data_IF_404739484550
#
_entry.id   IF_404739484550
#
_cell.length_a   1.000
_cell.length_b   1.000
_cell.length_c   1.000
_cell.angle_alpha   90.00
_cell.angle_beta   90.00
_cell.angle_gamma   90.00
#
_symmetry.space_group_name_H-M   'P 1'
#
loop_
_entity.id
_entity.type
_entity.pdbx_description
1 polymer ?
#
# COMPACT_ATOMS: atom_id res chain seq x y z
N UNK A 1 -17.10 5.94 -1.65
CA UNK A 1 -17.66 7.14 -1.26
C UNK A 1 -18.79 6.94 -1.77
N UNK A 2 -19.25 5.87 -2.80
CA UNK A 2 -20.75 5.22 -3.51
C UNK A 2 -21.80 4.52 -2.12
N UNK A 3 -20.77 3.67 -1.16
CA UNK A 3 -21.16 3.10 0.20
C UNK A 3 -21.40 4.34 0.95
N UNK A 4 -21.28 5.25 0.69
CA UNK A 4 -21.63 6.20 2.03
C UNK A 4 -20.89 5.96 3.13
N UNK A 5 -19.69 4.95 2.59
CA UNK A 5 -19.07 4.76 4.56
C UNK A 5 -17.33 5.64 4.46
N UNK A 6 -16.68 5.52 5.51
CA UNK A 6 -15.58 5.58 5.78
C UNK A 6 -14.65 4.73 4.97
N UNK A 7 -13.75 5.20 4.06
CA UNK A 7 -13.32 4.07 3.69
C UNK A 7 -12.28 3.11 4.51
N UNK A 8 -11.57 3.43 5.52
CA UNK A 8 -11.08 2.74 6.83
C UNK A 8 -12.08 0.85 7.02
N UNK A 9 -13.43 1.42 7.57
CA UNK A 9 -14.49 0.95 8.11
C UNK A 9 -15.03 -0.02 6.65
N UNK A 10 -15.00 0.54 5.69
CA UNK A 10 -15.50 -0.34 4.74
C UNK A 10 -14.63 -1.01 4.55
N UNK A 11 -13.40 -1.21 4.10
CA UNK A 11 -12.34 -1.90 3.58
C UNK A 11 -11.95 -3.12 4.85
N UNK A 12 -12.25 -2.40 6.06
CA UNK A 12 -12.08 -3.68 7.12
C UNK A 12 -13.47 -4.60 7.36
N UNK A 13 -15.05 -4.00 7.21
CA UNK A 13 -16.00 -4.38 6.55
C UNK A 13 -16.12 -5.54 5.68
N UNK A 14 -15.51 -5.44 4.43
CA UNK A 14 -15.54 -6.21 3.66
C UNK A 14 -14.28 -7.69 3.66
N UNK A 15 -13.67 -7.06 4.24
CA UNK A 15 -12.39 -8.31 5.05
C UNK A 15 -12.87 -9.15 5.61
N UNK A 16 -13.98 -9.02 7.10
CA UNK A 16 -14.39 -9.74 7.71
C UNK A 16 -13.95 -10.38 8.87
N UNK A 17 -14.56 -10.67 9.39
CA UNK A 17 -13.93 -11.42 10.32
C UNK A 17 -12.49 -12.10 10.47
N UNK A 18 -11.61 -11.89 11.80
CA UNK A 18 -10.84 -12.98 11.78
C UNK A 18 -10.79 -14.16 11.36
N UNK A 19 -9.69 -14.82 10.50
CA UNK A 19 -9.92 -16.32 9.89
C UNK A 19 -8.48 -16.50 8.71
N UNK A 20 -8.00 -17.69 8.70
CA UNK A 20 -7.58 -18.25 8.28
C UNK A 20 -8.45 -18.56 6.61
N UNK A 21 -8.13 -18.26 5.30
CA UNK A 21 -8.89 -18.28 4.06
C UNK A 21 -8.79 -19.24 4.03
N UNK A 22 -9.24 -20.29 3.62
CA UNK A 22 -9.39 -21.41 2.55
C UNK A 22 -10.25 -21.07 0.91
N UNK A 23 -9.69 -20.63 0.24
CA UNK A 23 -10.14 -20.48 -0.91
C UNK A 23 -10.66 -21.91 -1.90
N UNK A 24 -10.34 -22.88 -1.31
CA UNK A 24 -10.23 -24.42 -2.39
C UNK A 24 -11.59 -24.66 -2.26
N UNK A 25 -12.68 -24.52 -1.39
CA UNK A 25 -14.42 -24.56 -0.95
C UNK A 25 -14.39 -23.76 -1.98
N UNK A 26 -14.22 -22.64 -2.68
CA UNK A 26 -14.93 -21.65 -3.63
C UNK A 26 -14.34 -22.22 -4.93
N UNK A 27 -13.55 -23.46 -5.04
CA UNK A 27 -12.79 -24.08 -6.33
C UNK A 27 -11.99 -22.67 -6.98
N UNK A 28 -11.28 -21.88 -6.20
CA UNK A 28 -10.43 -20.75 -6.89
C UNK A 28 -9.19 -21.61 -6.17
N UNK A 29 -7.88 -21.61 -7.12
CA UNK A 29 -6.81 -21.82 -6.78
C UNK A 29 -5.84 -20.64 -6.74
N UNK A 30 -5.13 -20.31 -5.72
CA UNK A 30 -4.13 -19.33 -5.86
C UNK A 30 -2.56 -20.31 -5.63
N UNK A 31 -1.83 -19.81 -6.41
CA UNK A 31 -0.65 -20.34 -6.01
C UNK A 31 0.18 -19.97 -4.83
N UNK A 32 -0.18 -18.85 -4.12
CA UNK A 32 1.01 -18.85 -2.97
C UNK A 32 1.99 -18.17 -2.64
N UNK A 33 2.67 -17.94 -4.47
CA UNK A 33 4.16 -17.66 -4.44
C UNK A 33 4.73 -18.65 -4.01
N UNK A 34 4.50 -19.76 -4.62
CA UNK A 34 4.86 -21.14 -4.19
C UNK A 34 5.12 -21.46 -2.60
N UNK A 35 4.84 -21.19 -1.93
CA UNK A 35 4.98 -20.83 -0.43
C UNK A 35 3.96 -21.76 0.10
N UNK A 36 4.00 -23.03 0.61
CA UNK A 36 3.16 -23.91 1.83
C UNK A 36 1.83 -23.38 2.38
N UNK A 37 0.86 -23.17 1.93
CA UNK A 37 -0.53 -22.59 2.39
C UNK A 37 -0.80 -22.97 4.25
N UNK A 38 0.18 -24.44 4.54
CA UNK A 38 0.22 -24.38 5.90
C UNK A 38 0.86 -23.94 6.89
N UNK A 39 2.25 -23.14 5.94
CA UNK A 39 3.46 -22.49 6.75
C UNK A 39 3.14 -21.25 6.64
N UNK A 40 2.36 -20.60 5.43
CA UNK A 40 2.23 -18.96 5.13
C UNK A 40 0.41 -18.97 4.83
N UNK A 41 -0.58 -19.11 6.06
CA UNK A 41 -1.59 -19.14 5.17
C UNK A 41 -2.00 -17.49 5.27
N UNK A 42 -3.33 -17.94 4.43
CA UNK A 42 -3.63 -16.34 4.26
C UNK A 42 -4.46 -15.30 5.41
N UNK A 43 -4.00 -15.06 6.21
CA UNK A 43 -4.62 -14.58 7.46
C UNK A 43 -5.48 -13.03 7.47
N UNK A 44 -6.61 -13.07 7.75
CA UNK A 44 -6.98 -12.16 7.68
C UNK A 44 -6.87 -11.28 8.73
N UNK A 45 -6.51 -11.70 9.94
CA UNK A 45 -6.22 -10.90 10.60
C UNK A 45 -4.82 -9.98 11.06
N UNK A 46 -3.30 -10.90 10.46
CA UNK A 46 -2.63 -10.03 10.05
C UNK A 46 -3.28 -8.62 8.85
N UNK A 47 -3.80 -8.90 8.01
CA UNK A 47 -4.18 -7.52 7.21
C UNK A 47 -4.98 -6.75 7.73
N UNK A 48 -6.13 -7.14 8.49
CA UNK A 48 -6.72 -6.22 9.27
C UNK A 48 -5.63 -5.42 10.48
N UNK A 49 -4.37 -6.09 10.98
CA UNK A 49 -3.71 -5.44 11.97
C UNK A 49 -3.20 -4.35 11.49
N UNK A 50 -2.32 -4.85 10.06
CA UNK A 50 -1.76 -3.51 9.67
C UNK A 50 -2.44 -2.50 8.88
N UNK A 51 -3.87 -2.35 8.74
CA UNK A 51 -4.78 -1.10 8.47
C UNK A 51 -4.80 -0.84 9.49
N UNK A 52 -5.07 -1.15 10.33
CA UNK A 52 -5.63 -0.32 11.81
C UNK A 52 -3.95 -0.08 12.46
N UNK A 53 -2.85 -0.33 12.44
CA UNK A 53 -1.49 -0.16 12.67
C UNK A 53 -1.29 1.56 11.80
N UNK A 54 -1.63 1.54 10.47
CA UNK A 54 -1.26 2.23 9.44
C UNK A 54 -2.12 3.41 9.64
N UNK A 55 -3.49 3.00 10.14
CA UNK A 55 -4.45 4.24 10.60
C UNK A 55 -3.95 5.25 11.73
N UNK A 56 -3.84 4.51 12.57
CA UNK A 56 -3.27 4.97 14.25
C UNK A 56 -2.20 5.82 13.63
N UNK A 57 -1.34 5.33 13.05
CA UNK A 57 0.31 6.27 12.82
C UNK A 57 -0.20 7.58 11.69
N UNK A 58 -1.36 7.05 11.24
CA UNK A 58 -1.55 8.93 10.18
C UNK A 58 -2.82 9.66 11.16
N UNK A 59 -3.07 8.97 12.40
CA UNK A 59 -4.55 9.85 12.80
C UNK A 59 -5.88 9.93 11.80
N UNK A 60 -6.13 8.88 11.03
CA UNK A 60 -6.91 8.09 10.41
C UNK A 60 -8.21 9.02 10.74
N UNK A 61 -9.03 10.16 10.35
CA UNK A 61 -10.49 10.61 11.00
C UNK A 61 -10.33 11.85 11.40
N UNK A 62 -9.09 12.20 11.23
CA UNK A 62 -8.36 13.58 11.81
C UNK A 62 -9.39 15.04 10.72
N UNK A 63 -9.62 16.15 10.70
CA UNK A 63 -10.21 17.18 10.16
C UNK A 63 -8.61 17.46 9.04
N UNK A 64 -8.97 17.38 8.19
CA UNK A 64 -7.97 18.15 7.27
C UNK A 64 -8.45 19.36 6.60
N UNK A 65 -7.41 20.53 5.89
CA UNK A 65 -7.56 21.39 6.03
C UNK A 65 -8.11 20.94 4.43
N UNK A 66 -8.82 22.00 3.76
CA UNK A 66 -9.27 22.25 2.69
C UNK A 66 -7.95 22.08 1.28
N UNK A 67 -8.47 21.44 0.26
CA UNK A 67 -7.31 20.56 -0.48
C UNK A 67 -6.42 19.45 0.04
N UNK A 68 -6.88 18.70 1.58
CA UNK A 68 -5.84 17.97 1.90
C UNK A 68 -7.29 16.65 1.83
N UNK A 69 -6.21 15.51 1.93
CA UNK A 69 -6.77 14.17 1.76
C UNK A 69 -6.29 13.27 1.98
N UNK A 70 -6.83 11.83 2.96
CA UNK A 70 -6.13 10.77 3.04
C UNK A 70 -6.35 9.70 2.13
N UNK A 71 -5.62 8.86 1.66
CA UNK A 71 -5.57 7.96 0.85
C UNK A 71 -5.48 6.92 1.56
N UNK A 72 -6.34 5.42 2.27
CA UNK A 72 -5.55 3.74 2.58
C UNK A 72 -6.03 2.73 1.33
N UNK A 73 -4.59 1.90 1.23
CA UNK A 73 -5.07 1.02 1.02
C UNK A 73 -3.77 0.30 1.45
N UNK A 74 -4.64 -1.29 1.61
CA UNK A 74 -3.70 -2.71 1.89
C UNK A 74 -3.36 -3.81 1.07
N UNK A 75 -2.38 -4.52 1.72
CA UNK A 75 -2.03 -5.60 0.24
C UNK A 75 -1.86 -6.95 0.81
N UNK A 76 -1.55 -7.97 0.00
CA UNK A 76 -0.53 -9.33 0.60
C UNK A 76 0.05 -9.70 -0.60
N UNK A 77 0.97 -9.22 -0.44
CA UNK A 77 2.48 -10.14 -1.29
C UNK A 77 3.24 -10.39 -1.24
N UNK A 78 3.29 -11.66 -1.63
CA UNK A 78 4.67 -12.48 -1.70
C UNK A 78 4.89 -12.77 -0.09
N UNK A 79 3.44 -13.09 0.42
CA UNK A 79 3.75 -13.39 1.98
C UNK A 79 3.81 -12.34 2.90
N UNK A 80 3.59 -11.09 2.38
CA UNK A 80 3.98 -10.33 3.43
C UNK A 80 2.78 -9.45 3.22
N UNK A 81 2.25 -8.91 4.69
CA UNK A 81 1.00 -7.91 4.53
C UNK A 81 1.26 -6.47 4.70
N UNK A 82 1.03 -5.46 3.90
CA UNK A 82 1.33 -3.98 3.91
C UNK A 82 -0.18 -3.12 3.82
N UNK A 83 -0.32 -2.09 4.52
CA UNK A 83 -1.13 -1.28 4.59
C UNK A 83 -0.07 0.11 4.62
N UNK A 84 -1.20 0.71 3.89
CA UNK A 84 -0.39 2.40 3.24
C UNK A 84 -1.55 3.29 3.28
N UNK A 85 -1.62 4.51 4.24
CA UNK A 85 -2.05 5.89 4.14
C UNK A 85 -1.21 6.84 3.42
N UNK A 86 -1.55 7.82 2.52
CA UNK A 86 -0.75 8.81 1.73
C UNK A 86 -1.51 10.00 1.69
N UNK A 87 -1.09 11.10 2.89
CA UNK A 87 -1.53 12.29 2.73
C UNK A 87 -1.25 12.93 1.18
N UNK A 88 -2.33 13.92 0.51
CA UNK A 88 -1.95 14.62 -0.42
C UNK A 88 -2.86 16.11 -0.21
N UNK A 89 -1.87 16.88 -0.92
CA UNK A 89 -2.55 18.55 -1.54
C UNK A 89 -2.78 18.59 -2.86
N UNK A 90 -4.14 19.11 -2.86
CA UNK A 90 -4.25 19.53 -4.30
C UNK A 90 -4.43 21.12 -4.72
N UNK A 91 -3.70 21.93 -4.72
CA UNK A 91 -4.08 23.30 -4.94
C UNK A 91 -4.95 23.50 -5.77
N UNK A 92 -5.35 24.72 -5.72
CA UNK A 92 -6.68 25.61 -6.52
C UNK A 92 -6.55 25.36 -8.03
N UNK A 93 -5.18 25.22 -8.57
CA UNK A 93 -5.19 25.17 -10.08
C UNK A 93 -4.79 23.67 -10.50
N UNK A 94 -5.09 22.88 -9.46
CA UNK A 94 -5.37 21.32 -9.64
C UNK A 94 -3.86 20.58 -9.91
N UNK A 95 -2.94 21.15 -9.00
CA UNK A 95 -1.94 20.59 -8.79
C UNK A 95 -1.69 19.62 -7.33
N UNK A 96 -1.02 18.42 -8.06
CA UNK A 96 -0.76 17.12 -6.98
C UNK A 96 0.16 17.39 -6.09
N UNK A 97 0.62 17.46 -5.07
CA UNK A 97 1.21 17.38 -3.96
C UNK A 97 1.56 15.83 -2.78
N UNK A 98 2.39 15.16 -2.83
CA UNK A 98 2.44 13.91 -1.73
C UNK A 98 3.04 14.73 -0.25
N UNK A 99 2.08 14.73 0.19
CA UNK A 99 3.21 15.36 1.84
C UNK A 99 3.38 14.55 2.57
N UNK A 100 2.66 13.26 2.69
CA UNK A 100 3.83 12.15 3.84
C UNK A 100 2.73 10.66 3.43
N UNK A 101 4.06 9.72 3.51
CA UNK A 101 3.57 8.61 3.54
C UNK A 101 3.53 7.87 5.01
N UNK A 102 2.43 6.85 5.37
CA UNK A 102 3.09 6.51 6.65
C UNK A 102 2.68 4.80 6.01
N UNK A 103 3.34 3.53 6.25
CA UNK A 103 3.27 2.32 5.83
C UNK A 103 3.32 1.50 7.50
N UNK A 104 2.52 0.63 7.54
CA UNK A 104 2.82 -0.32 8.13
C UNK A 104 2.73 -1.59 7.69
N UNK A 105 3.80 -3.02 7.67
CA UNK A 105 4.13 -3.94 7.24
C UNK A 105 4.58 -5.10 7.96
N UNK A 106 3.85 -6.21 7.81
CA UNK A 106 4.06 -7.49 8.61
C UNK A 106 4.65 -8.55 7.65
N UNK A 107 5.86 -8.76 7.89
CA UNK A 107 6.63 -9.30 7.23
C UNK A 107 7.14 -10.69 7.67
N UNK A 108 6.44 -11.07 8.79
CA UNK A 108 6.94 -12.17 9.77
C UNK A 108 7.86 -12.07 10.30
N UNK A 109 8.65 -13.01 11.00
CA UNK A 109 9.71 -12.76 11.85
C UNK A 109 10.72 -12.01 10.81
N UNK A 110 11.30 -10.83 11.51
CA UNK A 110 12.28 -10.02 10.94
C UNK A 110 13.80 -10.30 11.51
N UNK A 111 14.82 -10.24 10.73
CA UNK A 111 16.11 -10.28 11.02
C UNK A 111 16.76 -9.08 11.03
N UNK A 112 16.06 -8.20 10.22
CA UNK A 112 16.66 -7.27 10.36
C UNK A 112 15.68 -5.95 10.04
N UNK A 113 15.32 -4.98 11.26
CA UNK A 113 14.28 -3.73 11.34
C UNK A 113 14.87 -2.64 10.13
N UNK A 114 16.50 -2.30 10.10
CA UNK A 114 16.27 -1.61 9.01
C UNK A 114 16.48 -1.50 8.07
N UNK A 115 16.88 -2.85 7.36
CA UNK A 115 16.56 -3.22 6.18
C UNK A 115 15.63 -2.84 5.63
N UNK A 116 14.19 -3.57 6.18
CA UNK A 116 12.72 -3.91 5.81
C UNK A 116 12.40 -2.15 5.61
N UNK A 117 13.19 -1.17 6.93
CA UNK A 117 11.99 -0.33 6.59
C UNK A 117 12.71 0.72 5.29
N UNK A 118 13.88 0.81 5.24
CA UNK A 118 14.82 1.19 3.89
C UNK A 118 13.88 0.78 2.96
N UNK A 119 13.85 -0.63 2.65
CA UNK A 119 13.01 -1.19 1.46
C UNK A 119 11.46 -1.33 1.40
N UNK A 120 11.28 -0.76 2.47
CA UNK A 120 9.24 -0.33 2.26
C UNK A 120 9.69 1.38 1.94
N UNK A 121 10.12 2.33 2.51
CA UNK A 121 10.48 3.27 2.24
C UNK A 121 10.55 3.43 0.70
N UNK A 122 11.46 2.98 -0.11
CA UNK A 122 12.15 2.68 -1.46
C UNK A 122 11.00 2.35 -2.11
N UNK A 123 10.19 1.21 -1.82
CA UNK A 123 8.75 0.93 -2.23
C UNK A 123 7.67 2.08 -2.32
N UNK A 124 7.60 2.60 -1.01
CA UNK A 124 6.45 3.36 -1.20
C UNK A 124 6.77 4.47 -2.12
N UNK A 125 8.10 5.08 -2.35
CA UNK A 125 8.51 6.20 -3.23
C UNK A 125 7.99 5.54 -4.54
N UNK A 126 8.69 4.89 -5.21
CA UNK A 126 8.63 3.93 -6.11
C UNK A 126 6.93 4.04 -6.59
N UNK A 127 5.96 3.28 -5.54
CA UNK A 127 4.60 3.67 -5.88
C UNK A 127 4.17 4.62 -6.06
N UNK A 128 4.32 5.50 -5.39
CA UNK A 128 3.67 6.88 -5.37
C UNK A 128 4.03 8.07 -6.95
N UNK A 129 5.29 7.12 -7.25
CA UNK A 129 5.70 7.88 -8.49
C UNK A 129 5.15 6.84 -9.60
N UNK A 130 5.02 5.64 -10.10
CA UNK A 130 4.24 5.03 -10.77
C UNK A 130 2.58 5.09 -10.83
N UNK A 131 2.13 5.92 -9.17
CA UNK A 131 0.39 6.96 -9.55
C UNK A 131 0.38 8.19 -10.22
N UNK A 132 1.72 9.19 -10.00
CA UNK A 132 1.34 10.43 -9.91
C UNK A 132 2.35 10.31 -11.67
N UNK A 133 3.13 9.58 -12.60
CA UNK A 133 4.22 9.90 -13.26
C UNK A 133 3.22 9.59 -14.78
N UNK A 134 3.51 9.78 -16.03
CA UNK A 134 2.82 9.75 -17.04
C UNK A 134 2.93 7.94 -16.96
N UNK A 135 1.66 7.49 -18.42
CA UNK A 135 2.00 6.45 -18.49
C UNK A 135 2.11 5.73 -19.46
N UNK A 136 2.73 4.98 -19.45
CA UNK A 136 2.95 3.66 -20.99
C UNK A 136 2.11 4.18 -21.65
N UNK A 137 1.59 4.55 -23.03
CA UNK A 137 1.04 4.38 -23.95
C UNK A 137 1.37 3.59 -25.40
N UNK A 138 0.21 3.32 -25.78
CA UNK A 138 0.61 2.50 -27.20
C UNK A 138 -0.44 3.35 -28.57
N UNK A 139 0.38 3.19 -29.40
CA UNK A 139 -0.43 3.21 -30.34
C UNK A 139 -0.06 2.26 -31.65
N UNK A 140 -1.11 1.55 -32.39
CA UNK A 140 -1.19 0.43 -33.49
C UNK A 140 -0.18 -0.46 -32.67
N UNK A 141 -0.08 -0.92 -31.50
CA UNK A 141 0.87 -2.16 -31.31
C UNK A 141 2.20 -2.08 -30.95
N UNK A 142 2.40 -0.56 -31.00
CA UNK A 142 3.85 0.23 -30.49
C UNK A 142 3.97 0.91 -29.31
N UNK A 143 4.50 0.91 -28.67
CA UNK A 143 5.31 1.65 -27.54
C UNK A 143 5.60 2.60 -27.97
N UNK A 144 4.67 3.99 -27.01
CA UNK A 144 5.31 5.37 -27.59
C UNK A 144 6.29 5.80 -26.87
N UNK A 145 6.33 5.81 -25.79
CA UNK A 145 7.65 6.16 -24.90
C UNK A 145 8.74 5.02 -24.90
N UNK A 146 10.22 5.60 -25.09
CA UNK A 146 11.13 4.41 -25.59
C UNK A 146 12.39 4.86 -24.94
N UNK A 147 12.59 6.25 -23.93
CA UNK A 147 13.53 6.88 -22.98
C UNK A 147 13.28 7.67 -22.67
N UNK A 148 14.07 8.45 -21.25
CA UNK A 148 13.97 8.93 -20.59
C UNK A 148 13.54 10.42 -21.33
N UNK A 149 13.75 10.75 -22.56
CA UNK A 149 13.42 11.98 -23.09
C UNK A 149 12.10 12.07 -23.22
N UNK A 150 11.37 10.88 -23.29
CA UNK A 150 9.96 11.07 -23.56
C UNK A 150 9.28 9.96 -22.19
N UNK A 151 10.01 9.89 -21.44
CA UNK A 151 8.84 9.07 -20.38
C UNK A 151 9.41 10.39 -18.95
N UNK A 152 8.38 10.51 -18.36
CA UNK A 152 9.14 11.22 -17.11
C UNK A 152 9.21 10.41 -15.68
N UNK A 153 10.36 10.55 -15.36
CA UNK A 153 10.96 9.71 -14.06
C UNK A 153 10.72 10.69 -12.88
N UNK A 154 10.05 10.71 -11.85
CA UNK A 154 9.80 11.79 -11.10
C UNK A 154 11.40 11.95 -10.29
N UNK A 155 11.45 12.91 -10.08
CA UNK A 155 12.65 13.58 -9.23
C UNK A 155 12.35 13.77 -7.84
N UNK A 156 13.63 13.69 -6.72
CA UNK A 156 12.51 14.14 -5.38
C UNK A 156 11.93 15.43 -4.74
N UNK A 157 11.70 15.82 -6.08
CA UNK A 157 10.94 17.07 -5.38
C UNK A 157 9.09 16.67 -5.82
N UNK A 158 9.37 15.40 -6.37
CA UNK A 158 8.12 14.54 -6.32
C UNK A 158 7.71 14.10 -5.23
N UNK A 159 8.71 13.42 -4.59
CA UNK A 159 8.68 12.48 -3.91
C UNK A 159 7.86 12.77 -2.44
N UNK A 160 7.49 12.32 -1.26
CA UNK A 160 7.07 13.35 0.38
C UNK A 160 8.20 13.26 0.56
N UNK A 161 7.40 14.55 1.44
CA UNK A 161 8.42 14.93 2.45
C UNK A 161 9.12 14.35 3.41
N UNK A 162 8.13 13.27 3.98
CA UNK A 162 8.26 11.99 4.65
C UNK A 162 7.79 10.69 4.24
N UNK A 163 8.40 9.46 4.49
CA UNK A 163 7.99 8.24 4.66
C UNK A 163 7.98 7.72 6.30
N UNK A 164 7.20 7.38 6.28
CA UNK A 164 7.20 6.69 7.69
C UNK A 164 6.89 5.16 7.38
N UNK A 165 7.92 4.18 8.44
CA UNK A 165 7.04 3.05 8.49
C UNK A 165 7.38 2.45 9.68
N UNK A 166 6.13 1.68 9.78
CA UNK A 166 6.28 1.12 11.40
C UNK A 166 6.25 -0.99 10.94
N UNK A 167 7.31 -1.60 11.29
CA UNK A 167 7.05 -2.83 11.25
C UNK A 167 6.70 -3.69 11.74
N UNK A 168 5.56 -4.77 12.24
CA UNK A 168 5.14 -5.03 13.22
C UNK A 168 6.12 -6.62 13.78
N UNK A 169 5.48 -6.15 14.72
CA UNK A 169 6.38 -7.51 15.21
C UNK A 169 5.71 -8.98 15.26
N UNK A 170 6.01 -9.90 14.65
CA UNK A 170 5.50 -11.25 14.44
C UNK A 170 6.22 -12.32 14.34
N UNK A 171 5.12 -13.44 15.40
CA UNK A 171 6.35 -15.25 15.25
C UNK A 171 6.05 -15.43 13.95
N UNK A 172 5.11 -14.71 12.97
CA UNK A 172 4.94 -16.08 11.78
C UNK A 172 6.48 -16.05 10.99
N UNK A 173 6.37 -17.02 10.09
CA UNK A 173 7.54 -17.48 9.16
C UNK A 173 7.67 -16.06 8.16
N UNK A 174 9.06 -16.10 8.05
CA UNK A 174 9.31 -15.20 7.56
C UNK A 174 9.13 -14.91 6.05
#
# INVERSE_FOLDING_TARGET
HKAGKDTKDYLLEVIGPDRILDVTEQKAEYNNYWGDKSVYPLDTSRLKNVIEKVSDMADWGREMPKGRGLGIAAHRSFLTYVATVVEVEVSDKGDLNVIKSWVAIDAGTVVNTDTVKNQTQGGSVFGITTAISDGITFDKGRVQQSNFHNYRVPRMSDSPLEVEVEVIESDAPP
#
